data_IF_636202279294
#
_entry.id   IF_636202279294
#
_cell.length_a   1.000
_cell.length_b   1.000
_cell.length_c   1.000
_cell.angle_alpha   90.00
_cell.angle_beta   90.00
_cell.angle_gamma   90.00
#
_symmetry.space_group_name_H-M   'P 1'
#
loop_
_entity.id
_entity.type
_entity.pdbx_description
1 polymer ?
#
# COMPACT_ATOMS: atom_id res chain seq x y z
N UNK A 1 13.59 0.47 -26.44
CA UNK A 1 12.51 1.01 -26.29
C UNK A 1 11.16 0.26 -25.34
N UNK A 2 10.79 -0.72 -26.53
CA UNK A 2 9.96 -1.42 -25.99
C UNK A 2 9.90 -2.47 -24.42
N UNK A 3 11.32 -3.15 -24.68
CA UNK A 3 12.40 -3.61 -23.29
C UNK A 3 12.40 -2.87 -22.43
N UNK A 4 13.04 -1.45 -22.44
CA UNK A 4 13.33 -0.87 -21.38
C UNK A 4 11.67 -0.66 -20.66
N UNK A 5 11.12 -0.14 -21.54
CA UNK A 5 9.06 0.13 -21.26
C UNK A 5 8.83 -1.51 -20.25
N UNK A 6 9.41 -2.55 -20.70
CA UNK A 6 8.75 -3.50 -19.81
C UNK A 6 9.27 -3.54 -18.39
N UNK A 7 10.55 -3.37 -18.59
CA UNK A 7 11.44 -3.36 -17.59
C UNK A 7 11.39 -2.59 -16.68
N UNK A 8 10.97 -1.14 -17.18
CA UNK A 8 10.58 0.04 -16.37
C UNK A 8 8.75 -0.57 -15.48
N UNK A 9 8.31 -1.56 -16.52
CA UNK A 9 6.85 -1.79 -15.57
C UNK A 9 7.37 -2.48 -14.40
N UNK A 10 8.05 -3.77 -14.51
CA UNK A 10 8.65 -4.69 -13.38
C UNK A 10 9.03 -4.03 -12.19
N UNK A 11 10.15 -3.06 -12.85
CA UNK A 11 10.26 -2.54 -11.86
C UNK A 11 9.28 -1.30 -10.56
N UNK A 12 8.67 -0.60 -11.21
CA UNK A 12 7.47 -0.16 -10.78
C UNK A 12 6.42 -0.49 -9.99
N UNK A 13 6.70 -1.91 -10.21
CA UNK A 13 5.71 -3.08 -9.71
C UNK A 13 6.69 -3.76 -8.38
N UNK A 14 7.56 -3.68 -8.24
CA UNK A 14 8.44 -3.80 -7.12
C UNK A 14 8.45 -2.65 -6.47
N UNK A 15 8.29 -1.35 -6.84
CA UNK A 15 8.44 -0.32 -5.80
C UNK A 15 7.13 -0.51 -5.34
N UNK A 16 6.12 -0.54 -6.02
CA UNK A 16 4.71 -0.52 -5.18
C UNK A 16 5.15 -1.45 -4.53
N UNK A 17 5.37 -3.02 -4.40
CA UNK A 17 5.36 -3.61 -2.96
C UNK A 17 6.26 -3.08 -1.71
N UNK A 18 7.50 -2.84 -2.22
CA UNK A 18 8.60 -1.74 -1.31
C UNK A 18 7.48 -1.53 -0.29
N UNK A 19 6.93 -0.17 -1.13
CA UNK A 19 6.41 0.87 -0.40
C UNK A 19 5.16 0.26 0.82
N UNK A 20 4.26 -0.76 0.10
CA UNK A 20 3.27 -1.59 0.68
C UNK A 20 4.14 -1.96 1.91
N UNK A 21 5.38 -2.60 1.78
CA UNK A 21 6.26 -3.07 3.04
C UNK A 21 6.32 -2.21 3.66
N UNK A 22 6.91 -0.86 3.43
CA UNK A 22 6.76 0.21 4.77
C UNK A 22 5.89 0.59 5.30
N UNK A 23 4.59 0.68 4.58
CA UNK A 23 3.98 1.10 5.08
C UNK A 23 3.03 0.25 6.54
N UNK A 24 3.22 -1.45 6.14
CA UNK A 24 3.21 -2.35 7.25
C UNK A 24 4.06 -1.84 8.38
N UNK A 25 5.57 -1.85 7.83
CA UNK A 25 6.30 -1.35 9.25
C UNK A 25 5.89 -0.11 9.69
N UNK A 26 5.99 1.43 9.20
CA UNK A 26 5.30 2.25 9.80
C UNK A 26 4.27 2.29 10.93
N UNK A 27 3.15 1.44 10.59
CA UNK A 27 2.00 0.65 11.01
C UNK A 27 2.25 -0.09 12.26
N UNK A 28 3.18 -0.46 11.97
CA UNK A 28 3.64 -1.74 13.48
C UNK A 28 4.29 -0.54 14.66
N UNK A 29 4.92 0.59 13.74
CA UNK A 29 5.70 1.52 14.51
C UNK A 29 4.66 2.00 15.97
N UNK A 30 3.11 1.87 15.56
CA UNK A 30 2.20 2.24 16.76
C UNK A 30 1.55 1.21 17.40
N UNK A 31 2.53 0.32 17.72
CA UNK A 31 2.57 -0.33 18.48
C UNK A 31 1.07 -1.46 19.04
N UNK A 32 0.06 -1.42 18.86
CA UNK A 32 -0.93 -2.17 19.09
C UNK A 32 -2.01 -2.07 17.37
N UNK A 33 -2.45 -3.69 17.46
CA UNK A 33 -2.98 -3.92 16.00
C UNK A 33 -4.08 -2.60 15.72
N UNK A 34 -4.98 -2.43 16.62
CA UNK A 34 -6.09 -1.60 16.41
C UNK A 34 -5.72 -0.03 15.73
N UNK A 35 -4.50 0.29 16.62
CA UNK A 35 -3.80 2.00 16.22
C UNK A 35 -2.72 1.57 15.08
N UNK A 36 -2.36 0.88 14.24
CA UNK A 36 -1.93 0.31 13.18
C UNK A 36 -2.94 0.81 12.24
N UNK A 37 -4.17 -0.09 12.28
CA UNK A 37 -5.14 -0.44 11.51
C UNK A 37 -5.29 1.55 11.43
N UNK A 38 -5.42 2.09 12.24
CA UNK A 38 -6.32 3.49 11.92
C UNK A 38 -5.29 4.56 12.00
N UNK A 39 -3.48 4.20 11.92
CA UNK A 39 -3.09 4.93 11.37
C UNK A 39 -2.72 4.76 9.81
N UNK A 40 -3.19 3.37 9.11
CA UNK A 40 -3.68 3.31 7.65
C UNK A 40 -4.44 3.81 7.06
N UNK A 41 -5.77 3.70 7.71
CA UNK A 41 -6.81 4.16 7.54
C UNK A 41 -7.10 6.11 7.44
N UNK A 42 -5.99 6.65 8.51
CA UNK A 42 -5.71 7.88 8.57
C UNK A 42 -5.13 8.41 7.24
N UNK A 43 -4.10 7.93 7.07
CA UNK A 43 -3.08 8.51 6.15
C UNK A 43 -3.39 8.03 4.79
N UNK A 44 -4.57 6.89 4.63
CA UNK A 44 -5.08 6.36 3.07
C UNK A 44 -5.37 7.86 2.41
N UNK A 45 -5.32 8.09 0.61
CA UNK A 45 -5.38 9.25 0.50
C UNK A 45 -6.76 8.94 -0.02
N UNK A 46 -7.65 10.10 -0.28
CA UNK A 46 -8.89 10.12 -0.41
C UNK A 46 -9.08 10.26 -1.90
N UNK A 47 -10.11 9.22 -2.70
CA UNK A 47 -10.45 8.95 -3.99
C UNK A 47 -10.82 10.32 -4.07
N UNK A 48 -10.87 10.71 -5.76
CA UNK A 48 -11.27 11.62 -6.25
C UNK A 48 -12.98 11.61 -6.47
N UNK A 49 -13.32 12.71 -6.32
CA UNK A 49 -14.80 12.39 -6.56
C UNK A 49 -15.47 12.70 -7.64
N UNK A 50 -14.45 12.95 -8.57
CA UNK A 50 -15.27 12.96 -10.15
C UNK A 50 -13.84 12.06 -10.71
N UNK A 51 -14.18 10.77 -11.05
CA UNK A 51 -13.05 10.09 -11.66
C UNK A 51 -13.60 9.95 -13.22
N UNK A 52 -12.33 10.39 -13.81
CA UNK A 52 -11.84 10.74 -15.30
C UNK A 52 -10.95 9.76 -16.19
N UNK A 53 -10.55 8.90 -15.06
CA UNK A 53 -9.77 7.45 -15.47
C UNK A 53 -8.38 7.90 -15.69
N UNK A 54 -8.08 9.30 -15.73
CA UNK A 54 -6.62 10.05 -15.81
C UNK A 54 -5.50 9.19 -15.16
N UNK A 55 -4.40 9.18 -15.46
CA UNK A 55 -3.46 8.92 -15.51
C UNK A 55 -2.72 8.92 -14.20
N UNK A 56 -3.24 10.21 -13.28
CA UNK A 56 -3.46 10.56 -11.70
C UNK A 56 -4.07 10.21 -11.19
N UNK A 57 -5.72 10.13 -11.70
CA UNK A 57 -6.40 9.85 -10.96
C UNK A 57 -6.02 7.74 -10.74
N UNK A 58 -5.57 7.14 -11.49
CA UNK A 58 -5.10 5.92 -11.62
C UNK A 58 -4.32 5.36 -10.58
N UNK A 59 -3.00 6.51 -10.53
CA UNK A 59 -1.61 6.58 -10.02
C UNK A 59 -2.45 6.62 -8.53
N UNK A 60 -3.36 7.56 -8.30
CA UNK A 60 -4.23 7.59 -6.62
C UNK A 60 -4.74 6.35 -6.66
N UNK A 61 -5.43 5.87 -7.31
CA UNK A 61 -5.70 4.08 -7.02
C UNK A 61 -4.90 3.57 -6.58
N UNK A 62 -4.17 3.33 -7.31
CA UNK A 62 -2.52 2.39 -6.99
C UNK A 62 -2.49 2.75 -5.69
N UNK A 63 -2.03 4.09 -5.40
CA UNK A 63 -1.67 4.20 -3.99
C UNK A 63 -2.31 3.93 -2.65
N UNK A 64 -4.11 4.17 -3.07
CA UNK A 64 -5.11 3.80 -2.23
C UNK A 64 -4.91 1.99 -2.17
N UNK A 65 -4.97 1.59 -2.95
CA UNK A 65 -5.05 -0.26 -2.70
C UNK A 65 -3.99 -0.62 -2.52
N UNK A 66 -2.64 -0.10 -2.38
CA UNK A 66 -1.68 0.03 -1.82
C UNK A 66 -1.63 -0.23 -0.05
N UNK A 67 -2.59 0.66 0.35
CA UNK A 67 -2.97 0.98 1.76
C UNK A 67 -3.97 -0.25 2.11
N UNK A 68 -4.68 -0.43 1.23
CA UNK A 68 -5.68 -1.80 1.46
C UNK A 68 -4.96 -3.23 1.87
N UNK A 69 -3.83 -3.22 0.49
CA UNK A 69 -2.76 -4.38 0.57
C UNK A 69 -1.75 -4.40 1.82
N UNK A 70 -1.07 -3.05 2.20
CA UNK A 70 -0.76 -2.83 3.83
C UNK A 70 -1.91 -3.62 5.35
N UNK A 71 -2.56 -3.11 5.16
CA UNK A 71 -3.70 -3.65 5.99
C UNK A 71 -3.78 -5.17 6.20
N UNK A 72 -4.14 -5.53 4.88
CA UNK A 72 -4.31 -6.99 4.68
C UNK A 72 -2.67 -7.64 4.92
N UNK A 73 -1.77 -7.11 5.02
CA UNK A 73 -0.46 -8.06 5.05
C UNK A 73 -0.33 -7.43 6.91
N UNK A 74 -0.69 -6.64 7.01
CA UNK A 74 -0.34 -6.48 8.86
C UNK A 74 -1.41 -7.13 9.74
N UNK A 75 -2.48 -7.79 9.02
CA UNK A 75 -2.79 -9.14 9.98
C UNK A 75 -2.32 -10.10 9.52
N UNK A 76 -1.30 -10.11 8.19
CA UNK A 76 -0.82 -11.77 8.32
C UNK A 76 0.68 -11.66 9.34
N UNK A 77 1.04 -10.48 9.84
CA UNK A 77 1.73 -10.21 10.44
C UNK A 77 1.71 -10.44 11.92
N UNK A 78 0.57 -10.05 12.18
CA UNK A 78 -0.07 -9.91 13.82
C UNK A 78 -0.28 -11.75 13.61
N UNK A 79 -0.78 -12.13 12.92
CA UNK A 79 -1.28 -13.56 13.23
C UNK A 79 -0.08 -14.36 13.45
N UNK A 80 1.25 -14.12 12.46
CA UNK A 80 2.05 -14.76 12.74
C UNK A 80 2.90 -14.63 14.46
N UNK A 81 2.86 -13.54 14.63
CA UNK A 81 3.48 -13.20 16.18
C UNK A 81 2.31 -13.74 17.29
N UNK A 82 1.59 -13.81 17.12
CA UNK A 82 0.54 -14.76 18.19
C UNK A 82 0.66 -15.93 18.08
N UNK A 83 1.28 -16.20 17.29
CA UNK A 83 1.42 -17.94 17.29
C UNK A 83 2.95 -18.38 17.34
N UNK A 84 3.60 -17.75 17.68
CA UNK A 84 4.98 -17.68 17.86
C UNK A 84 5.21 -17.56 19.46
#
# INVERSE_FOLDING_TARGET
MLEEFREWQFDSKNQINEWTSRLVKEALKQGEVGKAEDWLKKNKPRPSGDFHATTSEQFNTIVQTMFEDAKRELHKEVRKLRFK
#
